data_IF_495193464396
#
_entry.id   IF_495193464396
#
_cell.length_a   1.000
_cell.length_b   1.000
_cell.length_c   1.000
_cell.angle_alpha   90.00
_cell.angle_beta   90.00
_cell.angle_gamma   90.00
#
_symmetry.space_group_name_H-M   'P 1'
#
loop_
_entity.id
_entity.type
_entity.pdbx_description
1 polymer ?
#
# COMPACT_ATOMS: atom_id res chain seq x y z
N UNK A 1 -16.07 27.58 1.31
CA UNK A 1 -15.75 26.44 1.99
C UNK A 1 -14.68 25.36 0.81
N UNK A 2 -15.23 25.58 -1.01
CA UNK A 2 -14.77 24.74 -2.12
C UNK A 2 -13.42 24.93 -2.11
N UNK A 3 -12.23 26.36 -1.56
CA UNK A 3 -10.99 26.30 -2.02
C UNK A 3 -9.68 25.11 -1.34
N UNK A 4 -10.42 24.66 -0.11
CA UNK A 4 -9.23 23.52 0.71
C UNK A 4 -9.23 22.75 -0.22
N UNK A 5 -10.30 21.92 -0.40
CA UNK A 5 -10.33 20.25 -1.05
C UNK A 5 -10.34 20.71 -2.63
N UNK A 6 -9.85 21.61 -3.67
CA UNK A 6 -9.19 21.90 -4.37
C UNK A 6 -7.69 22.26 -4.34
N UNK A 7 -7.26 23.05 -3.03
CA UNK A 7 -6.31 23.09 -3.27
C UNK A 7 -5.20 21.93 -2.98
N UNK A 8 -6.25 20.86 -2.18
CA UNK A 8 -5.38 19.48 -1.71
C UNK A 8 -5.05 18.75 -2.73
N UNK A 9 -6.47 18.78 -4.23
CA UNK A 9 -6.28 17.97 -5.51
C UNK A 9 -4.74 18.87 -5.91
N UNK A 10 -4.74 20.36 -5.96
CA UNK A 10 -3.55 20.91 -6.87
C UNK A 10 -2.18 20.60 -6.38
N UNK A 11 -2.50 20.84 -4.63
CA UNK A 11 -0.88 20.12 -4.20
C UNK A 11 -0.58 19.24 -4.17
N UNK A 12 -1.77 18.33 -4.39
CA UNK A 12 -1.45 16.78 -4.63
C UNK A 12 -0.88 16.70 -6.13
N UNK A 13 -1.29 16.93 -7.18
CA UNK A 13 -0.73 17.45 -8.42
C UNK A 13 0.66 17.83 -8.42
N UNK A 14 0.79 19.06 -7.86
CA UNK A 14 1.93 19.56 -7.98
C UNK A 14 2.96 18.42 -6.83
N UNK A 15 3.11 18.50 -5.33
CA UNK A 15 4.13 17.53 -4.87
C UNK A 15 4.37 16.09 -5.38
N UNK A 16 4.00 16.05 -6.45
CA UNK A 16 4.24 14.36 -7.29
C UNK A 16 4.77 14.95 -8.62
N UNK A 17 4.75 16.09 -8.75
CA UNK A 17 5.26 16.79 -9.97
C UNK A 17 6.46 17.73 -10.12
N UNK A 18 7.38 16.98 -8.84
CA UNK A 18 8.97 17.90 -9.21
C UNK A 18 9.84 17.43 -10.43
N UNK A 19 9.50 16.11 -10.60
CA UNK A 19 10.45 15.17 -11.90
C UNK A 19 10.40 14.59 -12.57
N UNK A 20 8.93 14.83 -13.62
CA UNK A 20 8.33 13.74 -14.65
C UNK A 20 8.63 15.01 -15.92
N UNK A 21 9.59 15.51 -15.76
CA UNK A 21 9.77 16.65 -16.95
C UNK A 21 10.88 16.23 -17.22
N UNK A 22 12.37 15.01 -16.45
CA UNK A 22 12.82 14.98 -17.17
C UNK A 22 13.18 13.52 -18.27
N UNK A 23 12.23 12.63 -18.16
CA UNK A 23 12.65 11.49 -18.89
C UNK A 23 11.58 11.00 -19.64
N UNK A 24 10.46 11.41 -19.61
CA UNK A 24 8.66 10.59 -20.30
C UNK A 24 8.37 11.42 -21.73
N UNK A 25 9.89 12.10 -22.07
CA UNK A 25 9.34 12.70 -23.72
C UNK A 25 9.06 12.15 -24.69
N UNK A 26 9.37 10.83 -24.43
CA UNK A 26 10.21 9.50 -26.17
C UNK A 26 9.07 8.96 -26.35
N UNK A 27 8.15 8.68 -25.98
CA UNK A 27 6.85 7.56 -26.23
C UNK A 27 5.71 7.86 -26.82
N UNK A 28 4.97 9.18 -26.93
CA UNK A 28 3.84 9.61 -27.09
C UNK A 28 3.98 10.84 -28.28
N UNK A 29 3.01 10.58 -29.11
CA UNK A 29 3.15 12.25 -29.84
C UNK A 29 2.58 13.38 -29.10
N UNK A 30 2.28 14.70 -28.98
CA UNK A 30 2.20 16.14 -28.37
C UNK A 30 0.24 15.22 -28.65
N UNK A 31 0.17 15.22 -29.26
CA UNK A 31 -1.82 14.35 -29.26
C UNK A 31 -1.95 13.75 -28.12
N UNK A 32 -1.53 12.86 -28.08
CA UNK A 32 -1.97 11.81 -27.50
C UNK A 32 -1.62 12.59 -25.85
N UNK A 33 -0.36 13.06 -25.16
CA UNK A 33 -0.38 13.32 -24.21
C UNK A 33 -1.04 14.34 -23.99
N UNK A 34 -1.64 15.18 -24.84
CA UNK A 34 -2.95 15.82 -24.67
C UNK A 34 -4.06 15.32 -24.38
N UNK A 35 -4.28 14.54 -25.04
CA UNK A 35 -5.75 13.51 -24.72
C UNK A 35 -5.70 13.18 -23.65
N UNK A 36 -4.43 12.34 -23.17
CA UNK A 36 -4.28 11.61 -21.59
C UNK A 36 -4.18 12.39 -20.28
N UNK A 37 -3.35 13.67 -20.61
CA UNK A 37 -3.86 15.02 -19.92
C UNK A 37 -5.16 15.37 -19.21
N UNK A 38 -6.16 15.35 -20.35
CA UNK A 38 -7.23 15.71 -20.08
C UNK A 38 -8.53 14.84 -19.44
N UNK A 39 -7.94 13.15 -20.17
CA UNK A 39 -8.56 12.39 -19.68
C UNK A 39 -8.59 12.18 -17.66
N UNK A 40 -7.29 12.29 -17.18
CA UNK A 40 -6.67 12.02 -16.14
C UNK A 40 -7.33 13.33 -15.72
N UNK A 41 -7.05 14.53 -15.88
CA UNK A 41 -8.12 15.51 -15.12
C UNK A 41 -9.64 15.41 -15.36
N UNK A 42 -10.04 14.33 -16.00
CA UNK A 42 -11.57 14.49 -15.84
C UNK A 42 -11.46 13.31 -14.88
N UNK A 43 -10.75 12.29 -14.92
CA UNK A 43 -11.09 11.11 -14.03
C UNK A 43 -10.52 11.51 -12.81
N UNK A 44 -9.76 12.96 -12.50
CA UNK A 44 -9.41 12.90 -11.14
C UNK A 44 -10.52 14.25 -10.56
N UNK A 45 -11.28 14.85 -11.69
CA UNK A 45 -12.13 15.25 -10.88
C UNK A 45 -13.63 14.72 -10.33
N UNK A 46 -13.69 13.11 -11.51
CA UNK A 46 -14.78 12.38 -10.95
C UNK A 46 -14.56 12.09 -9.69
N UNK A 47 -13.37 11.47 -9.45
CA UNK A 47 -12.71 10.48 -8.13
C UNK A 47 -13.26 11.74 -7.11
N UNK A 48 -12.46 12.63 -7.05
CA UNK A 48 -12.98 13.58 -6.30
C UNK A 48 -14.32 14.10 -5.88
N UNK A 49 -15.05 14.09 -6.63
CA UNK A 49 -16.41 14.42 -6.94
C UNK A 49 -17.51 13.10 -6.64
N UNK A 50 -17.17 11.92 -6.34
CA UNK A 50 -17.90 10.57 -6.34
C UNK A 50 -17.58 10.47 -4.99
N UNK A 51 -15.95 10.67 -4.06
CA UNK A 51 -15.87 10.66 -2.63
C UNK A 51 -16.51 12.14 -1.88
N UNK A 52 -17.02 13.21 -2.45
CA UNK A 52 -17.56 14.62 -1.44
C UNK A 52 -18.95 13.87 -1.37
N UNK A 53 -19.37 13.28 -2.55
CA UNK A 53 -21.06 13.32 -2.16
C UNK A 53 -21.18 11.56 -1.14
N UNK A 54 -19.88 11.00 -0.65
CA UNK A 54 -19.95 9.75 0.18
C UNK A 54 -20.22 10.17 1.33
N UNK A 55 -21.60 10.22 2.04
CA UNK A 55 -21.43 10.37 3.29
C UNK A 55 -21.32 9.43 4.31
N UNK A 56 -21.00 8.47 3.86
CA UNK A 56 -20.38 7.46 4.42
C UNK A 56 -19.01 7.78 5.50
N UNK A 57 -18.46 7.76 4.99
CA UNK A 57 -16.65 9.10 5.05
C UNK A 57 -17.00 9.92 5.47
N UNK A 58 -16.14 10.22 6.97
CA UNK A 58 -15.80 11.20 7.65
C UNK A 58 -14.92 12.12 6.28
N UNK A 59 -14.35 13.61 6.39
CA UNK A 59 -13.37 14.12 5.64
C UNK A 59 -12.28 13.55 5.93
N UNK A 60 -11.89 13.42 7.01
CA UNK A 60 -10.22 12.37 6.96
C UNK A 60 -9.94 10.98 5.82
N UNK A 61 -11.26 10.70 5.90
CA UNK A 61 -11.19 9.18 5.28
C UNK A 61 -11.60 9.33 3.83
N UNK A 62 -11.94 10.33 3.61
CA UNK A 62 -12.16 11.30 1.82
C UNK A 62 -10.57 11.58 1.63
N UNK A 63 -10.48 12.25 1.94
CA UNK A 63 -8.87 12.55 1.75
C UNK A 63 -7.68 12.05 1.53
N UNK A 64 -8.01 11.06 2.55
CA UNK A 64 -6.98 9.42 2.82
C UNK A 64 -7.32 8.73 1.28
N UNK A 65 -8.51 8.40 1.08
CA UNK A 65 -9.17 7.50 0.07
C UNK A 65 -8.78 8.29 -1.29
N UNK A 66 -8.89 9.82 -1.20
CA UNK A 66 -8.33 10.53 -2.57
C UNK A 66 -7.37 10.42 -3.13
N UNK A 67 -5.96 10.68 -2.23
CA UNK A 67 -4.74 10.40 -2.70
C UNK A 67 -4.35 8.93 -2.60
N UNK A 68 -5.21 7.74 -1.91
CA UNK A 68 -4.94 6.27 -2.18
C UNK A 68 -5.47 6.10 -3.94
N UNK A 69 -6.61 6.53 -4.23
CA UNK A 69 -6.67 6.58 -5.69
C UNK A 69 -6.09 7.07 -6.51
N UNK A 70 -5.32 8.58 -6.64
CA UNK A 70 -4.32 9.04 -7.03
C UNK A 70 -3.61 8.06 -7.12
N UNK A 71 -3.03 7.58 -6.33
CA UNK A 71 -1.81 6.58 -6.42
C UNK A 71 -1.88 5.17 -7.40
N UNK A 72 -2.92 4.50 -7.22
CA UNK A 72 -3.25 3.71 -7.89
C UNK A 72 -3.22 4.32 -9.22
N UNK A 73 -3.94 5.01 -9.41
CA UNK A 73 -4.66 5.38 -10.77
C UNK A 73 -2.82 5.56 -11.83
N UNK A 74 -1.76 6.30 -10.87
CA UNK A 74 -0.71 6.85 -11.07
C UNK A 74 0.34 5.57 -11.36
N UNK A 75 0.38 4.44 -10.45
CA UNK A 75 0.89 3.12 -10.44
C UNK A 75 0.75 2.40 -12.13
N UNK A 76 -0.88 2.52 -12.21
CA UNK A 76 -1.45 1.92 -13.61
C UNK A 76 -1.05 2.15 -14.86
N UNK A 77 -0.97 3.52 -14.42
CA UNK A 77 -0.19 4.51 -16.03
C UNK A 77 1.39 3.98 -16.16
N UNK A 78 2.50 3.98 -15.12
CA UNK A 78 3.57 3.61 -15.05
C UNK A 78 3.72 1.98 -15.28
N UNK A 79 2.66 0.77 -14.98
CA UNK A 79 2.60 0.03 -15.13
C UNK A 79 2.69 -0.17 -17.16
N UNK A 80 1.75 0.50 -17.49
CA UNK A 80 1.21 0.85 -18.66
C UNK A 80 2.68 1.06 -19.51
N UNK A 81 3.04 2.09 -19.05
CA UNK A 81 4.52 2.72 -19.58
C UNK A 81 5.88 1.92 -19.70
N UNK A 82 5.65 1.27 -18.88
CA UNK A 82 7.03 0.40 -18.81
C UNK A 82 7.85 0.81 -17.66
N UNK A 83 7.37 2.21 -17.96
CA UNK A 83 8.65 3.00 -16.67
C UNK A 83 8.23 3.07 -15.23
N UNK A 84 9.63 2.80 -14.43
CA UNK A 84 9.98 3.23 -12.90
C UNK A 84 10.14 4.48 -12.87
N UNK A 85 9.29 5.37 -12.26
CA UNK A 85 9.77 7.10 -11.52
C UNK A 85 10.65 6.36 -10.76
N UNK A 86 11.05 5.51 -9.97
CA UNK A 86 11.85 5.45 -8.95
C UNK A 86 13.24 4.76 -9.15
N UNK A 87 13.00 3.88 -9.98
CA UNK A 87 14.84 3.48 -10.59
C UNK A 87 15.06 2.54 -9.45
N UNK A 88 14.38 1.78 -8.66
CA UNK A 88 14.49 0.74 -7.19
C UNK A 88 14.08 -0.71 -7.72
N UNK A 89 15.61 -1.02 -7.53
CA UNK A 89 15.55 -2.10 -7.27
C UNK A 89 15.94 -3.23 -6.21
N UNK A 90 15.18 -4.38 -6.14
CA UNK A 90 15.73 -4.87 -4.76
C UNK A 90 17.21 -5.37 -4.60
N UNK A 91 17.45 -6.01 -3.31
CA UNK A 91 19.18 -6.14 -3.05
C UNK A 91 18.76 -7.92 -3.27
N UNK A 92 20.11 -8.20 -3.59
CA UNK A 92 20.18 -9.94 -3.57
C UNK A 92 19.49 -10.87 -2.55
N UNK A 93 19.96 -9.57 -0.72
CA UNK A 93 19.40 -10.55 -0.04
C UNK A 93 17.60 -10.29 -0.25
N UNK A 94 16.81 -8.98 -0.81
CA UNK A 94 15.54 -8.90 -0.88
C UNK A 94 14.99 -10.26 -1.74
N UNK A 95 16.10 -10.11 -2.81
CA UNK A 95 15.73 -11.31 -3.55
C UNK A 95 15.61 -12.58 -2.98
N UNK A 96 15.60 -12.97 -2.13
CA UNK A 96 15.84 -14.34 -0.92
C UNK A 96 14.63 -14.17 -0.09
N UNK A 97 14.13 -13.15 0.14
CA UNK A 97 12.93 -13.10 1.28
C UNK A 97 11.54 -14.24 0.85
N UNK A 98 10.98 -14.96 1.90
CA UNK A 98 9.86 -16.06 1.68
C UNK A 98 8.79 -15.00 0.71
N UNK A 99 7.88 -16.36 -0.18
CA UNK A 99 6.88 -15.69 -0.38
C UNK A 99 5.76 -15.89 0.22
N UNK A 100 5.21 -15.14 0.62
CA UNK A 100 4.05 -14.94 0.92
C UNK A 100 2.69 -16.23 0.50
N UNK A 101 2.33 -17.57 0.73
CA UNK A 101 1.67 -18.05 0.45
C UNK A 101 0.08 -18.03 0.92
N UNK A 102 -0.86 -17.87 0.07
CA UNK A 102 -2.40 -17.77 0.21
C UNK A 102 -3.08 -18.63 -0.71
N UNK A 103 -4.09 -19.20 -0.01
CA UNK A 103 -5.27 -19.84 -0.87
C UNK A 103 -6.80 -18.97 -1.47
N UNK A 104 -6.38 -18.65 -2.57
CA UNK A 104 -7.82 -18.35 -3.26
C UNK A 104 -8.30 -18.42 -4.43
N UNK A 105 -10.23 -19.00 -4.24
CA UNK A 105 -10.49 -19.91 -4.82
C UNK A 105 -9.98 -21.51 -5.41
N UNK A 106 -9.53 -21.77 -4.02
CA UNK A 106 -8.74 -23.24 -4.11
C UNK A 106 -7.44 -23.61 -4.87
N UNK A 107 -7.03 -22.13 -5.60
CA UNK A 107 -5.70 -22.53 -5.97
C UNK A 107 -4.31 -21.56 -4.81
N UNK A 108 -3.50 -21.79 -5.10
CA UNK A 108 -2.38 -21.56 -4.17
C UNK A 108 -1.73 -20.36 -5.11
N UNK A 109 -1.92 -19.40 -4.05
CA UNK A 109 -1.17 -18.19 -5.08
C UNK A 109 -0.26 -17.71 -3.67
N UNK A 110 1.46 -17.05 -4.59
CA UNK A 110 2.45 -16.76 -4.26
C UNK A 110 2.82 -15.45 -4.14
N UNK A 111 2.96 -14.71 -3.33
CA UNK A 111 3.45 -12.98 -3.33
C UNK A 111 4.62 -13.48 -3.12
N UNK A 112 5.79 -13.22 -3.68
CA UNK A 112 7.00 -12.63 -3.18
C UNK A 112 6.82 -10.88 -2.77
N UNK A 113 8.39 -10.94 -2.05
CA UNK A 113 8.33 -9.12 -1.75
C UNK A 113 8.45 -8.48 -3.02
N UNK A 114 9.46 -9.07 -3.97
CA UNK A 114 9.27 -7.69 -5.31
C UNK A 114 7.97 -7.90 -5.68
N UNK A 115 7.05 -8.92 -5.74
CA UNK A 115 5.76 -8.43 -6.15
C UNK A 115 4.97 -7.35 -5.59
N UNK A 116 5.09 -7.40 -4.43
CA UNK A 116 4.44 -6.76 -3.58
C UNK A 116 4.91 -5.14 -3.70
N UNK A 117 6.22 -5.22 -3.70
CA UNK A 117 6.40 -3.47 -3.71
C UNK A 117 6.84 -3.38 -5.16
N UNK A 118 6.54 -4.42 -6.06
CA UNK A 118 6.34 -3.63 -7.23
C UNK A 118 5.35 -2.95 -7.69
N UNK A 119 4.20 -3.53 -6.96
CA UNK A 119 3.02 -2.93 -6.89
C UNK A 119 2.49 -1.59 -6.13
N UNK A 120 3.75 -0.89 -5.22
CA UNK A 120 3.57 -0.10 -4.66
C UNK A 120 4.76 1.18 -5.93
N UNK A 121 5.30 0.34 -6.45
CA UNK A 121 6.04 0.97 -7.36
C UNK A 121 7.52 1.36 -7.05
N UNK A 122 7.66 1.13 -5.49
CA UNK A 122 9.04 1.17 -4.87
C UNK A 122 8.97 0.51 -3.42
N UNK A 123 10.18 0.77 -2.74
CA UNK A 123 10.44 0.23 -1.36
C UNK A 123 9.93 1.41 -0.56
N UNK A 124 9.29 1.74 -0.03
CA UNK A 124 9.33 2.93 1.29
C UNK A 124 9.31 1.87 2.42
N UNK A 125 9.55 2.57 3.51
CA UNK A 125 9.50 2.05 5.15
C UNK A 125 7.34 1.52 5.84
N UNK A 126 6.59 2.12 4.73
CA UNK A 126 5.37 1.73 4.85
C UNK A 126 5.08 0.71 4.25
N UNK A 127 5.53 -0.05 2.78
CA UNK A 127 5.41 -0.98 2.10
C UNK A 127 6.78 -2.63 2.85
N UNK A 128 7.74 -2.07 3.29
CA UNK A 128 8.42 -3.25 4.13
C UNK A 128 7.67 -3.59 5.24
N UNK A 129 7.07 -2.58 5.81
CA UNK A 129 5.98 -3.66 7.40
C UNK A 129 5.09 -4.06 6.91
N UNK A 130 4.02 -3.68 5.93
CA UNK A 130 3.23 -4.49 5.46
C UNK A 130 3.49 -5.93 4.66
N UNK A 131 4.83 -6.07 3.82
CA UNK A 131 5.36 -7.36 4.28
C UNK A 131 5.36 -8.00 5.24
N UNK A 132 6.12 -7.42 6.00
CA UNK A 132 6.54 -8.02 7.09
C UNK A 132 6.00 -8.55 8.20
N UNK A 133 4.86 -7.87 7.98
CA UNK A 133 3.52 -8.21 9.22
C UNK A 133 3.31 -9.20 8.61
N UNK A 134 2.73 -9.54 7.38
CA UNK A 134 2.04 -10.88 6.61
C UNK A 134 3.26 -11.72 6.97
N UNK A 135 4.24 -11.93 6.46
CA UNK A 135 5.15 -12.92 6.71
C UNK A 135 5.24 -13.21 7.60
N UNK A 136 5.44 -12.45 9.25
CA UNK A 136 5.11 -12.88 10.30
C UNK A 136 3.65 -13.22 10.88
N UNK A 137 2.45 -12.85 10.56
CA UNK A 137 1.31 -12.85 11.28
C UNK A 137 1.08 -14.55 10.90
N UNK A 138 1.09 -14.20 9.89
CA UNK A 138 0.48 -15.58 8.99
C UNK A 138 0.73 -16.78 9.60
N UNK A 139 1.88 -17.13 9.53
CA UNK A 139 2.60 -18.42 10.26
C UNK A 139 1.63 -19.21 11.37
N UNK A 140 2.01 -17.62 12.02
CA UNK A 140 1.55 -17.59 13.47
C UNK A 140 -0.32 -17.97 13.80
N UNK A 141 -0.67 -17.59 12.73
CA UNK A 141 -2.40 -17.99 13.01
C UNK A 141 -2.54 -18.76 12.53
N UNK A 142 -2.19 -19.33 11.22
CA UNK A 142 -2.60 -20.69 10.74
C UNK A 142 -1.82 -21.76 10.69
N UNK A 143 -0.72 -22.46 11.87
CA UNK A 143 -0.12 -23.21 11.91
C UNK A 143 -0.28 -24.22 10.79
N UNK A 144 0.74 -24.85 10.33
CA UNK A 144 0.96 -25.83 9.61
C UNK A 144 -0.25 -25.87 8.19
N UNK A 145 -0.51 -24.90 7.82
CA UNK A 145 -1.80 -24.65 7.40
C UNK A 145 -1.72 -23.21 6.07
N UNK A 146 -2.00 -23.33 4.92
CA UNK A 146 -2.28 -22.22 4.26
C UNK A 146 -3.71 -20.93 4.53
N UNK A 147 -3.06 -20.30 4.77
CA UNK A 147 -4.16 -19.17 5.01
C UNK A 147 -5.01 -18.83 3.73
N UNK A 148 -6.49 -18.54 4.12
CA UNK A 148 -7.66 -18.61 3.03
C UNK A 148 -7.94 -17.26 3.28
N UNK A 149 -7.56 -16.36 1.52
CA UNK A 149 -8.39 -15.26 1.16
C UNK A 149 -9.55 -15.32 1.79
N UNK A 150 -10.26 -14.06 2.49
CA UNK A 150 -11.69 -14.11 2.84
C UNK A 150 -11.56 -14.65 4.61
N UNK A 151 -10.93 -15.48 5.49
CA UNK A 151 -10.94 -16.38 6.37
C UNK A 151 -9.97 -15.34 7.63
N UNK A 152 -9.01 -14.12 6.94
CA UNK A 152 -8.55 -13.40 7.74
C UNK A 152 -8.91 -11.74 7.57
N UNK A 153 -9.31 -11.17 8.16
CA UNK A 153 -9.06 -9.59 8.42
C UNK A 153 -7.51 -8.43 8.73
N UNK A 154 -7.31 -7.66 7.98
CA UNK A 154 -6.06 -6.95 7.82
C UNK A 154 -6.60 -5.31 8.46
N UNK A 155 -6.14 -5.40 9.61
CA UNK A 155 -6.20 -3.48 10.03
C UNK A 155 -5.13 -3.29 10.38
N UNK A 156 -4.82 -1.94 9.71
CA UNK A 156 -3.87 -0.77 9.44
C UNK A 156 -4.09 0.74 10.10
N UNK A 157 -3.55 1.53 10.45
CA UNK A 157 -3.50 2.74 10.15
C UNK A 157 -3.66 3.08 8.97
N UNK A 158 -3.44 4.57 8.84
CA UNK A 158 -3.25 5.51 7.73
C UNK A 158 -1.85 5.60 7.19
N UNK A 159 -1.27 4.77 6.26
CA UNK A 159 -0.20 4.76 5.38
C UNK A 159 -0.51 4.19 3.89
N UNK A 160 -0.25 5.13 3.14
CA UNK A 160 -0.65 4.77 1.46
C UNK A 160 0.14 3.88 0.99
N UNK A 161 1.43 3.51 1.12
CA UNK A 161 1.94 2.19 0.83
C UNK A 161 1.71 1.04 1.54
N UNK A 162 0.95 1.08 2.70
CA UNK A 162 1.07 -0.04 3.47
C UNK A 162 -0.34 -0.72 2.90
N UNK A 163 -1.23 0.49 2.53
CA UNK A 163 -2.77 -0.18 1.93
C UNK A 163 -2.53 -0.32 0.39
N UNK A 164 -1.60 -0.05 0.02
CA UNK A 164 -1.58 -0.28 -1.86
C UNK A 164 -0.43 -1.86 -1.59
N UNK A 165 0.17 -2.18 -0.81
CA UNK A 165 0.33 -3.46 -0.38
C UNK A 165 -0.94 -4.51 -0.51
N UNK A 166 -1.27 -3.95 1.04
CA UNK A 166 -2.82 -4.80 1.47
C UNK A 166 -3.67 -4.66 0.05
N UNK A 167 -4.26 -4.26 -0.69
CA UNK A 167 -5.08 -3.90 -1.83
C UNK A 167 -4.48 -4.67 -3.06
N UNK A 168 -3.12 -4.54 -3.14
CA UNK A 168 -2.98 -5.78 -4.18
C UNK A 168 -2.39 -6.85 -3.56
N UNK A 169 -2.48 -7.15 -2.44
CA UNK A 169 -2.23 -8.96 -1.35
C UNK A 169 -3.71 -9.38 -1.77
N UNK A 170 -4.75 -8.60 -1.25
CA UNK A 170 -6.20 -8.96 -1.13
C UNK A 170 -7.37 -9.13 -2.37
N UNK A 171 -6.60 -8.66 -3.15
CA UNK A 171 -7.07 -8.66 -4.24
C UNK A 171 -8.81 -9.05 -4.39
N UNK A 172 -9.82 -8.41 -4.34
CA UNK A 172 -11.09 -8.71 -4.42
C UNK A 172 -12.12 -9.02 -3.00
N UNK A 173 -10.77 -9.21 -2.38
CA UNK A 173 -11.16 -8.95 -0.61
C UNK A 173 -11.21 -7.10 0.08
N UNK A 174 -11.34 -6.37 -0.37
CA UNK A 174 -11.04 -5.01 -0.43
C UNK A 174 -12.15 -4.15 0.56
N UNK A 175 -12.99 -4.89 0.86
CA UNK A 175 -14.34 -4.29 1.72
C UNK A 175 -13.76 -4.37 3.09
N UNK A 176 -14.46 -3.81 4.13
CA UNK A 176 -14.56 -3.39 5.56
C UNK A 176 -14.05 -4.57 6.27
N UNK A 177 -14.58 -5.79 5.92
CA UNK A 177 -15.15 -6.81 6.57
C UNK A 177 -13.61 -7.56 6.52
N UNK A 178 -12.95 -7.50 5.23
CA UNK A 178 -11.22 -8.07 5.42
C UNK A 178 -10.54 -7.17 4.81
N UNK A 179 -10.34 -6.04 4.62
CA UNK A 179 -9.60 -4.96 4.83
C UNK A 179 -9.83 -3.52 5.36
N UNK A 180 -9.58 -3.36 6.52
CA UNK A 180 -10.16 -2.06 7.33
C UNK A 180 -8.39 -1.32 7.68
N UNK A 181 -9.19 0.07 6.88
CA UNK A 181 -8.47 1.36 7.00
C UNK A 181 -8.75 1.96 8.72
N UNK A 182 -8.44 2.00 9.64
CA UNK A 182 -8.61 2.55 11.33
C UNK A 182 -7.50 3.45 11.28
N UNK A 183 -8.59 4.68 11.03
CA UNK A 183 -7.52 6.44 11.01
C UNK A 183 -7.59 6.53 12.57
N UNK A 184 -7.82 5.82 13.36
CA UNK A 184 -7.21 5.90 14.83
C UNK A 184 -6.01 5.24 15.45
N UNK A 185 -5.72 4.34 14.22
CA UNK A 185 -4.20 3.89 14.81
C UNK A 185 -3.43 4.98 14.38
N UNK A 186 -2.53 5.41 15.60
CA UNK A 186 -1.29 6.71 15.20
C UNK A 186 -0.47 6.28 15.01
N UNK A 187 -0.33 4.76 15.90
CA UNK A 187 1.27 3.92 16.09
C UNK A 187 1.07 3.10 14.42
N UNK A 188 2.32 2.59 14.37
CA UNK A 188 2.55 1.68 12.91
C UNK A 188 2.31 0.20 13.20
N UNK A 189 0.88 0.53 13.40
CA UNK A 189 0.78 -0.75 14.13
C UNK A 189 -0.24 -1.67 12.92
N UNK A 190 -0.17 -3.39 12.70
CA UNK A 190 -0.70 -4.04 11.69
C UNK A 190 -1.47 -4.89 12.59
N UNK A 191 -3.10 -5.36 12.61
CA UNK A 191 -3.42 -6.31 12.96
C UNK A 191 -3.86 -7.21 11.76
N UNK A 192 -3.88 -8.61 11.75
CA UNK A 192 -4.18 -9.53 10.95
C UNK A 192 -5.14 -10.63 12.43
N UNK A 193 -6.58 -10.70 11.69
CA UNK A 193 -7.03 -11.67 12.26
C UNK A 193 -7.97 -12.66 11.57
N UNK A 194 -7.47 -14.11 12.21
CA UNK A 194 -8.14 -14.82 11.78
C UNK A 194 -9.67 -14.96 11.98
N UNK A 195 -10.84 -15.22 10.96
CA UNK A 195 -11.80 -14.49 11.27
C UNK A 195 -12.85 -15.66 11.90
N UNK A 196 -12.44 -17.06 11.17
CA UNK A 196 -13.21 -18.21 12.17
C UNK A 196 -12.66 -18.77 13.54
N UNK A 197 -11.36 -18.11 14.24
CA UNK A 197 -10.69 -18.27 15.54
C UNK A 197 -11.50 -17.14 16.35
N UNK A 198 -11.25 -16.11 15.53
CA UNK A 198 -11.17 -14.64 16.41
C UNK A 198 -9.16 -14.72 17.14
N UNK A 199 -8.46 -15.24 16.76
CA UNK A 199 -7.36 -15.18 16.90
C UNK A 199 -6.55 -14.35 16.16
N UNK A 200 -5.83 -13.00 17.00
CA UNK A 200 -5.47 -11.93 16.36
C UNK A 200 -3.65 -11.87 16.72
N UNK A 201 -2.99 -11.49 15.51
CA UNK A 201 -1.86 -10.89 15.73
C UNK A 201 -1.41 -9.65 15.27
N UNK A 202 -1.14 -9.04 16.32
CA UNK A 202 -0.55 -7.71 16.14
C UNK A 202 1.17 -7.59 15.98
N UNK A 203 1.33 -6.60 15.21
CA UNK A 203 2.90 -7.03 14.60
C UNK A 203 2.82 -4.91 14.75
N UNK A 204 4.20 -5.09 15.87
CA UNK A 204 4.47 -3.43 16.31
C UNK A 204 5.61 -2.57 15.38
N UNK A 205 6.06 -2.33 14.88
CA UNK A 205 7.33 -1.68 14.21
C UNK A 205 7.16 -0.28 15.13
N UNK A 206 8.32 -0.04 15.56
CA UNK A 206 9.22 1.50 15.77
C UNK A 206 8.34 2.42 14.72
N UNK A 207 8.20 3.69 15.47
CA UNK A 207 8.02 5.29 15.09
C UNK A 207 8.98 5.22 13.96
N UNK A 208 9.14 5.59 12.58
CA UNK A 208 10.19 6.03 11.89
C UNK A 208 9.55 7.89 11.39
N UNK A 209 10.30 7.94 11.42
CA UNK A 209 10.62 9.64 11.13
C UNK A 209 10.58 10.14 9.65
N UNK A 210 11.27 8.49 8.38
CA UNK A 210 11.88 8.73 7.48
C UNK A 210 10.31 8.49 6.47
N UNK A 211 10.11 9.48 5.51
CA UNK A 211 9.60 9.45 4.94
C UNK A 211 10.02 9.25 3.36
N UNK A 212 9.14 9.35 2.16
CA UNK A 212 9.78 9.55 1.09
C UNK A 212 10.07 8.40 0.20
N UNK A 213 10.56 8.61 -1.20
CA UNK A 213 10.96 7.81 -1.98
C UNK A 213 12.80 7.84 -2.43
N UNK A 214 13.35 8.50 -1.69
CA UNK A 214 15.04 8.37 -1.72
C UNK A 214 15.34 7.05 -0.90
N UNK A 215 16.72 7.17 -0.86
CA UNK A 215 18.19 6.30 -0.33
C UNK A 215 17.60 5.79 0.65
N UNK A 216 17.39 7.16 1.71
CA UNK A 216 17.19 6.60 2.75
C UNK A 216 16.11 5.96 3.36
N UNK A 217 15.38 6.50 2.53
CA UNK A 217 13.65 5.81 2.42
C UNK A 217 13.74 4.12 2.47
N UNK A 218 14.78 3.70 1.63
CA UNK A 218 14.83 2.07 1.10
C UNK A 218 15.65 1.45 2.56
N UNK A 219 16.56 2.33 2.86
CA UNK A 219 17.56 1.90 4.29
C UNK A 219 16.50 1.28 5.00
N UNK A 220 15.75 2.50 4.98
CA UNK A 220 14.42 2.51 6.45
C UNK A 220 13.46 1.34 6.32
N UNK A 221 13.35 0.35 4.85
CA UNK A 221 12.76 -0.16 4.62
C UNK A 221 13.42 -1.59 4.32
N UNK A 222 14.70 -1.50 4.16
CA UNK A 222 15.70 -3.02 4.67
C UNK A 222 15.86 -2.97 6.19
N UNK A 223 16.36 -2.18 7.26
CA UNK A 223 16.09 -2.18 8.63
C UNK A 223 14.99 -2.82 9.02
N UNK A 224 13.64 -2.46 8.66
CA UNK A 224 12.46 -3.17 9.11
C UNK A 224 12.37 -4.61 8.30
N UNK A 225 12.78 -4.89 7.12
CA UNK A 225 13.10 -6.31 6.68
C UNK A 225 13.53 -7.19 7.57
N UNK A 226 14.89 -6.89 8.24
CA UNK A 226 15.43 -7.44 8.94
C UNK A 226 14.99 -7.43 10.36
N UNK A 227 13.98 -7.18 11.16
CA UNK A 227 13.78 -7.04 11.83
C UNK A 227 13.20 -7.97 12.59
N UNK A 228 13.13 -8.57 13.59
CA UNK A 228 12.89 -9.62 14.72
C UNK A 228 11.94 -9.62 16.21
N UNK A 229 11.36 -9.98 16.47
CA UNK A 229 10.55 -9.89 17.92
C UNK A 229 11.72 -10.06 18.78
N UNK A 230 11.31 -8.28 19.62
CA UNK A 230 12.65 -8.29 20.11
C UNK A 230 13.52 -7.46 20.10
N UNK A 231 13.82 -7.27 18.91
CA UNK A 231 15.28 -6.67 17.90
C UNK A 231 14.53 -5.80 16.63
N UNK A 232 13.79 -4.71 17.07
CA UNK A 232 13.23 -3.82 15.70
C UNK A 232 11.90 -3.74 15.84
N UNK A 233 10.74 -5.16 16.17
CA UNK A 233 9.35 -5.33 16.59
C UNK A 233 9.12 -5.81 17.39
N UNK A 234 7.78 -5.50 18.04
CA UNK A 234 7.11 -6.20 19.45
C UNK A 234 5.76 -7.34 18.39
N UNK A 235 5.41 -7.94 18.81
CA UNK A 235 4.28 -9.50 18.24
C UNK A 235 3.51 -9.23 19.77
N UNK A 236 2.10 -9.32 19.44
CA UNK A 236 1.09 -9.38 20.34
C UNK A 236 0.57 -10.67 19.55
N UNK A 237 0.06 -11.55 20.40
CA UNK A 237 -0.58 -12.54 20.11
C UNK A 237 -1.52 -12.60 21.10
N UNK A 238 -3.22 -12.36 20.65
CA UNK A 238 -4.26 -12.51 21.26
C UNK A 238 -4.36 -14.09 20.38
N UNK A 239 -5.66 -15.02 21.64
CA UNK A 239 -6.22 -16.09 21.26
C UNK A 239 -7.45 -15.69 21.59
N UNK A 240 -8.44 -15.77 20.58
CA UNK A 240 -10.12 -15.97 20.71
C UNK A 240 -10.43 -16.83 21.22
#
# INVERSE_FOLDING_TARGET
>A
MNKHFYRIIACSVFFFSPIVQGHAQNSLSPAEQKRQEMMETTMLKETADNLRQNTALSEEEKGYMFRFKMRKMMQERMRQSGESIWGWEPTEWQKTLPNIRVQDGGAIQEYSFTDLINADGYLCPGSARAYKALEVALPLLYKGTTPVKGDFKITHGAALCTSLVYDYFMQGYTDKEHLELDMGIKKKLITIECLSTGKKVTVVFPPSTIRGHDSAAAEAGDVILHAKEGEGMTIHVEKG
#
